data_IF_634151292657
#
_entry.id   IF_634151292657
#
_cell.length_a   1.000
_cell.length_b   1.000
_cell.length_c   1.000
_cell.angle_alpha   90.00
_cell.angle_beta   90.00
_cell.angle_gamma   90.00
#
_symmetry.space_group_name_H-M   'P 1'
#
loop_
_entity.id
_entity.type
_entity.pdbx_description
1 polymer ?
#
# COMPACT_ATOMS: atom_id res chain seq x y z
N UNK A 1 3.71 23.09 1.12
CA UNK A 1 3.84 22.42 -0.02
C UNK A 1 3.08 22.84 -1.17
N UNK A 2 3.32 22.96 -2.67
CA UNK A 2 2.20 22.77 -3.57
C UNK A 2 2.20 21.32 -3.80
N UNK A 3 0.72 20.88 -3.40
CA UNK A 3 0.08 19.71 -3.94
C UNK A 3 0.46 19.54 -5.87
N UNK A 4 0.74 18.25 -5.89
CA UNK A 4 0.91 18.22 -7.23
C UNK A 4 0.54 16.79 -8.10
N UNK A 5 -0.47 16.87 -9.06
CA UNK A 5 -1.11 15.33 -9.24
C UNK A 5 0.45 14.39 -10.05
N UNK A 6 0.57 13.26 -9.42
CA UNK A 6 1.04 12.55 -10.00
C UNK A 6 0.62 11.19 -10.76
N UNK A 7 0.73 10.39 -11.72
CA UNK A 7 0.28 9.20 -12.07
C UNK A 7 0.41 7.71 -11.13
N UNK A 8 -0.31 7.34 -11.13
CA UNK A 8 -0.67 6.19 -10.04
C UNK A 8 -0.08 5.07 -11.15
N UNK A 9 0.95 3.93 -10.55
CA UNK A 9 0.52 2.83 -11.44
C UNK A 9 0.21 1.53 -11.05
N UNK A 10 0.30 1.74 -9.41
CA UNK A 10 -0.72 0.42 -8.78
C UNK A 10 -1.69 0.77 -8.00
N UNK A 11 -3.36 0.32 -8.04
CA UNK A 11 -3.83 0.87 -7.06
C UNK A 11 -4.52 -0.44 -5.87
N UNK A 12 -4.04 -0.56 -4.82
CA UNK A 12 -4.66 -1.67 -3.69
C UNK A 12 -5.77 -0.74 -3.21
N UNK A 13 -6.79 -2.26 -3.43
CA UNK A 13 -8.18 -1.95 -2.54
C UNK A 13 -8.02 -2.85 -1.12
N UNK A 14 -8.72 -3.13 0.11
CA UNK A 14 -8.56 -4.03 0.97
C UNK A 14 -10.17 -4.34 1.29
N UNK A 15 -10.45 -5.43 2.40
CA UNK A 15 -11.98 -5.60 2.93
C UNK A 15 -12.35 -4.19 3.54
N UNK A 16 -11.66 -3.50 4.38
CA UNK A 16 -12.48 -2.44 5.23
C UNK A 16 -12.55 -1.13 4.65
N UNK A 17 -11.49 -0.39 3.17
CA UNK A 17 -11.75 0.15 2.52
C UNK A 17 -12.75 0.12 1.30
N UNK A 18 -12.30 -1.52 0.83
CA UNK A 18 -13.02 -1.26 -0.81
C UNK A 18 -14.87 -1.32 -0.86
N UNK A 19 -15.42 -1.40 0.37
CA UNK A 19 -16.76 -1.27 -0.12
C UNK A 19 -17.01 0.08 0.22
N UNK A 20 -16.39 1.30 1.04
CA UNK A 20 -16.30 2.75 0.73
C UNK A 20 -15.80 3.21 -0.92
N UNK A 21 -14.44 2.75 -1.33
CA UNK A 21 -14.31 3.15 -2.53
C UNK A 21 -15.35 2.62 -3.85
N UNK A 22 -16.06 1.12 -3.28
CA UNK A 22 -17.11 1.35 -4.17
C UNK A 22 -17.89 2.69 -4.44
N UNK A 23 -18.48 2.96 -3.02
CA UNK A 23 -19.94 4.07 -2.99
C UNK A 23 -18.93 4.91 -3.58
N UNK A 24 -17.71 5.39 -3.31
CA UNK A 24 -17.32 6.60 -3.98
C UNK A 24 -17.26 6.99 -5.45
N UNK A 25 -17.31 5.60 -5.74
CA UNK A 25 -17.11 5.24 -7.68
C UNK A 25 -18.63 5.92 -7.63
N UNK A 26 -19.43 5.32 -6.80
CA UNK A 26 -21.02 4.86 -7.83
C UNK A 26 -21.19 6.41 -7.92
N UNK A 27 -21.11 7.29 -6.51
CA UNK A 27 -21.53 8.61 -6.19
C UNK A 27 -20.79 9.72 -7.21
N UNK A 28 -19.96 9.44 -7.95
CA UNK A 28 -19.21 10.29 -9.10
C UNK A 28 -19.48 9.59 -10.24
N UNK A 29 -20.14 8.76 -10.23
CA UNK A 29 -20.66 8.01 -11.62
C UNK A 29 -19.55 7.51 -12.61
N UNK A 30 -18.42 7.32 -11.94
CA UNK A 30 -17.08 7.15 -12.23
C UNK A 30 -16.82 5.73 -12.38
N UNK A 31 -16.23 4.80 -13.70
CA UNK A 31 -15.52 4.02 -14.02
C UNK A 31 -13.67 4.04 -13.83
N UNK A 32 -13.42 2.90 -13.88
CA UNK A 32 -12.28 2.71 -13.35
C UNK A 32 -11.43 2.55 -14.39
N UNK A 33 -10.51 3.06 -14.29
CA UNK A 33 -9.91 3.27 -15.71
C UNK A 33 -8.23 2.35 -15.01
N UNK A 34 -7.62 1.55 -16.01
CA UNK A 34 -6.88 0.47 -15.46
C UNK A 34 -5.93 1.40 -15.39
N UNK A 35 -4.60 1.44 -14.21
CA UNK A 35 -4.00 1.87 -13.82
C UNK A 35 -2.52 1.74 -14.73
N UNK A 36 -1.80 2.81 -15.33
CA UNK A 36 -0.70 2.34 -16.78
C UNK A 36 0.32 0.95 -16.96
N UNK A 37 0.70 0.27 -15.40
CA UNK A 37 1.68 -0.47 -15.57
C UNK A 37 1.22 -1.77 -15.00
N UNK A 38 0.43 -1.40 -14.13
CA UNK A 38 0.24 -3.11 -13.55
C UNK A 38 -0.97 -3.24 -13.19
N UNK A 39 -2.08 -2.56 -12.61
CA UNK A 39 -3.64 -2.82 -12.44
C UNK A 39 -3.84 -2.38 -10.99
N UNK A 40 -5.22 -2.48 -10.98
CA UNK A 40 -5.90 -2.83 -10.03
C UNK A 40 -6.12 -3.62 -9.28
N UNK A 41 -5.93 -3.56 -7.94
CA UNK A 41 -6.19 -5.06 -7.17
C UNK A 41 -7.01 -4.50 -6.07
N UNK A 42 -7.88 -5.96 -5.90
CA UNK A 42 -8.62 -5.79 -4.65
C UNK A 42 -8.15 -7.24 -3.74
N UNK A 43 -8.33 -6.72 -2.34
CA UNK A 43 -7.80 -7.99 -1.32
C UNK A 43 -8.89 -8.59 -0.73
N UNK A 44 -9.43 -9.44 -0.18
CA UNK A 44 -10.61 -9.87 0.64
C UNK A 44 -10.16 -9.32 2.20
N UNK A 45 -8.75 -9.08 2.52
CA UNK A 45 -8.50 -8.72 4.21
C UNK A 45 -7.11 -8.89 4.12
N UNK A 46 -6.94 -7.69 4.98
CA UNK A 46 -5.80 -6.66 5.07
C UNK A 46 -4.89 -7.81 6.68
N UNK A 47 -5.52 -8.93 7.10
CA UNK A 47 -4.42 -9.31 8.06
C UNK A 47 -4.75 -10.57 7.73
N UNK A 48 -4.67 -11.55 6.51
CA UNK A 48 -4.56 -12.36 6.08
C UNK A 48 -5.79 -13.55 6.99
N UNK A 49 -6.74 -13.12 7.39
CA UNK A 49 -7.28 -13.96 8.26
C UNK A 49 -8.78 -13.42 8.38
N UNK A 50 -9.51 -14.53 7.70
CA UNK A 50 -10.89 -14.15 6.95
C UNK A 50 -11.27 -14.95 7.89
N UNK A 51 -11.25 -15.12 9.41
CA UNK A 51 -12.09 -15.91 10.79
C UNK A 51 -13.35 -15.19 11.09
N UNK A 52 -13.03 -13.96 11.03
CA UNK A 52 -14.08 -13.15 11.44
C UNK A 52 -15.73 -13.32 10.24
N UNK A 53 -16.59 -13.35 10.83
CA UNK A 53 -17.87 -13.39 10.47
C UNK A 53 -18.30 -12.10 9.71
N UNK A 54 -17.95 -11.15 10.48
CA UNK A 54 -18.24 -9.24 9.64
C UNK A 54 -17.83 -9.63 8.23
N UNK A 55 -16.23 -10.11 8.10
CA UNK A 55 -15.38 -10.15 7.35
C UNK A 55 -15.68 -11.02 5.88
N UNK A 56 -16.30 -11.97 6.41
CA UNK A 56 -16.65 -13.18 5.39
C UNK A 56 -18.18 -12.86 5.06
N UNK A 57 -19.23 -12.18 5.77
CA UNK A 57 -19.98 -11.46 5.16
C UNK A 57 -19.61 -10.48 3.98
N UNK A 58 -18.33 -9.52 4.18
CA UNK A 58 -18.10 -8.27 2.93
C UNK A 58 -17.76 -9.06 1.89
N UNK A 59 -17.45 -10.24 1.80
CA UNK A 59 -16.49 -11.16 0.55
C UNK A 59 -17.33 -10.95 -0.33
N UNK A 60 -18.33 -11.55 -0.25
CA UNK A 60 -19.92 -11.23 -1.88
C UNK A 60 -19.75 -9.75 -2.64
N UNK A 61 -19.80 -8.57 -1.39
CA UNK A 61 -20.08 -7.33 -1.75
C UNK A 61 -18.66 -7.38 -3.04
N UNK A 62 -17.54 -7.32 -2.22
CA UNK A 62 -15.98 -7.26 -2.82
C UNK A 62 -16.14 -7.65 -3.97
N UNK A 63 -16.40 -8.66 -3.71
CA UNK A 63 -16.58 -9.61 -5.63
C UNK A 63 -17.59 -8.99 -6.64
N UNK A 64 -18.61 -8.45 -6.25
CA UNK A 64 -19.45 -7.94 -6.99
C UNK A 64 -18.46 -6.09 -7.27
N UNK A 65 -18.15 -5.77 -6.07
CA UNK A 65 -17.18 -4.40 -6.48
C UNK A 65 -15.94 -4.84 -7.57
N UNK A 66 -15.61 -5.60 -7.27
CA UNK A 66 -14.43 -6.42 -7.71
C UNK A 66 -14.96 -6.21 -9.76
N UNK A 67 -15.78 -7.06 -9.81
CA UNK A 67 -16.17 -7.74 -10.85
C UNK A 67 -17.00 -5.96 -11.70
N UNK A 68 -17.71 -5.02 -10.99
CA UNK A 68 -18.45 -4.21 -11.71
C UNK A 68 -17.32 -3.63 -11.80
N UNK A 69 -16.34 -3.31 -11.79
CA UNK A 69 -14.82 -2.04 -11.66
C UNK A 69 -14.03 -3.03 -12.61
N UNK A 70 -13.92 -4.42 -12.56
CA UNK A 70 -12.65 -4.62 -13.29
C UNK A 70 -11.68 -4.68 -12.41
N UNK A 71 -11.47 -4.70 -11.53
CA UNK A 71 -10.04 -5.29 -10.39
C UNK A 71 -9.90 -6.15 -10.35
N UNK A 72 -8.68 -6.36 -10.55
CA UNK A 72 -7.61 -8.11 -10.16
C UNK A 72 -7.62 -8.15 -9.10
N UNK A 73 -7.14 -9.44 -9.53
CA UNK A 73 -7.34 -10.39 -7.65
C UNK A 73 -5.88 -10.88 -7.76
N UNK A 74 -4.84 -10.54 -7.22
CA UNK A 74 -3.45 -10.95 -7.24
C UNK A 74 -3.33 -12.51 -8.05
N UNK A 75 -2.39 -12.51 -8.52
CA UNK A 75 -2.21 -13.58 -9.27
C UNK A 75 -1.01 -14.59 -8.16
N UNK A 76 -0.75 -15.84 -7.77
CA UNK A 76 0.70 -16.14 -7.34
C UNK A 76 1.54 -16.44 -8.81
N UNK A 77 2.79 -16.56 -8.69
CA UNK A 77 3.61 -17.30 -9.46
C UNK A 77 3.54 -18.17 -10.56
N UNK A 78 2.57 -18.94 -10.14
CA UNK A 78 1.86 -20.31 -10.76
C UNK A 78 0.76 -19.79 -11.44
N UNK A 79 0.09 -18.91 -11.46
CA UNK A 79 -0.86 -18.66 -12.24
C UNK A 79 -2.40 -18.77 -11.75
N UNK A 80 -2.03 -19.22 -10.56
CA UNK A 80 -3.62 -19.49 -9.45
C UNK A 80 -4.01 -18.05 -8.59
N UNK A 81 -4.98 -17.69 -8.89
CA UNK A 81 -5.69 -16.80 -8.39
C UNK A 81 -5.93 -17.25 -7.20
N UNK A 82 -5.51 -16.68 -6.24
CA UNK A 82 -6.01 -16.39 -4.62
C UNK A 82 -7.01 -15.77 -4.50
N UNK A 83 -7.91 -15.82 -4.92
CA UNK A 83 -9.50 -15.19 -4.50
C UNK A 83 -9.40 -14.51 -3.40
N UNK A 84 -9.13 -13.21 -2.81
CA UNK A 84 -9.92 -12.59 -2.43
C UNK A 84 -9.21 -12.88 -0.33
N UNK A 85 -7.98 -13.76 -0.67
CA UNK A 85 -7.36 -14.09 0.40
C UNK A 85 -6.34 -13.76 1.03
N UNK A 86 -5.61 -13.26 -0.03
CA UNK A 86 -4.04 -12.90 0.43
C UNK A 86 -3.69 -11.11 1.20
N UNK A 87 -3.38 -10.56 2.01
CA UNK A 87 -3.02 -9.55 2.40
C UNK A 87 -2.74 -8.56 1.08
N UNK A 88 -3.42 -7.40 1.31
CA UNK A 88 -2.90 -6.57 0.22
C UNK A 88 -1.85 -5.82 0.19
N UNK A 89 -1.27 -6.12 1.26
CA UNK A 89 0.48 -5.07 1.05
C UNK A 89 1.33 -6.11 0.80
N UNK A 90 1.47 -7.51 0.92
CA UNK A 90 2.06 -8.38 0.53
C UNK A 90 1.82 -8.50 -0.88
N UNK A 91 0.79 -8.53 -1.56
CA UNK A 91 0.27 -8.49 -3.18
C UNK A 91 0.88 -7.55 -3.40
N UNK A 92 0.89 -6.17 -3.38
CA UNK A 92 1.31 -5.38 -3.48
C UNK A 92 2.75 -5.24 -3.92
N UNK A 93 3.53 -5.78 -2.51
CA UNK A 93 4.96 -6.20 -2.65
C UNK A 93 5.06 -7.33 -3.92
N UNK A 94 4.48 -8.27 -3.66
CA UNK A 94 5.22 -9.28 -4.98
C UNK A 94 4.75 -9.06 -6.68
N UNK A 95 4.29 -8.14 -6.67
CA UNK A 95 3.46 -8.00 -7.87
C UNK A 95 4.57 -6.72 -8.48
N UNK A 96 4.78 -5.80 -7.67
CA UNK A 96 5.51 -4.88 -7.94
C UNK A 96 7.23 -4.76 -8.57
N UNK A 97 7.27 -4.81 -9.42
CA UNK A 97 8.71 -4.62 -10.41
C UNK A 97 9.81 -3.41 -10.42
N UNK A 98 8.53 -2.40 -10.53
CA UNK A 98 9.64 -1.36 -10.19
C UNK A 98 9.49 -0.11 -9.63
N UNK A 99 11.09 -0.17 -8.81
CA UNK A 99 11.24 0.34 -7.71
C UNK A 99 10.39 2.44 -7.90
N UNK A 100 10.13 2.63 -8.80
CA UNK A 100 9.41 4.05 -8.93
C UNK A 100 7.76 4.00 -9.15
N UNK A 101 7.21 2.89 -9.56
CA UNK A 101 6.16 2.54 -9.34
C UNK A 101 5.83 3.45 -8.19
N UNK A 102 4.75 4.40 -8.62
CA UNK A 102 3.94 4.99 -7.63
C UNK A 102 2.50 4.54 -7.78
N UNK A 103 2.34 4.06 -6.29
CA UNK A 103 1.33 2.52 -5.76
C UNK A 103 0.42 3.39 -4.84
N UNK A 104 -0.87 3.94 -4.70
CA UNK A 104 -1.96 3.94 -3.78
C UNK A 104 -2.52 2.72 -3.71
N UNK A 105 -2.76 2.63 -1.74
CA UNK A 105 -3.38 1.80 -1.79
C UNK A 105 -4.01 2.23 -0.45
N UNK A 106 -5.43 1.37 0.19
CA UNK A 106 -6.42 1.86 1.27
C UNK A 106 -6.13 0.79 2.07
N UNK A 107 -4.84 0.65 2.41
CA UNK A 107 -4.11 -0.05 3.48
C UNK A 107 -2.95 0.79 3.85
N UNK A 108 -2.66 0.96 5.31
CA UNK A 108 -1.86 1.43 5.81
C UNK A 108 -0.57 1.06 5.50
N UNK A 109 -0.39 -0.05 5.68
CA UNK A 109 1.17 -0.72 5.36
C UNK A 109 1.57 -0.71 3.75
N UNK A 110 0.60 -0.28 2.63
CA UNK A 110 0.61 -0.17 1.63
C UNK A 110 2.66 0.54 1.11
N UNK A 111 2.54 1.46 1.92
CA UNK A 111 4.02 2.11 2.33
C UNK A 111 5.08 0.92 2.76
N UNK A 112 4.57 0.11 2.90
CA UNK A 112 5.96 -1.27 2.50
C UNK A 112 5.99 -1.73 1.62
N UNK A 113 5.54 -1.61 0.24
CA UNK A 113 5.30 -2.24 -0.77
C UNK A 113 6.99 -1.60 -1.68
N UNK A 114 7.21 -2.09 -2.49
CA UNK A 114 8.35 -1.96 -3.37
C UNK A 114 7.95 -0.55 -4.04
N UNK A 115 8.49 0.35 -4.31
CA UNK A 115 8.03 1.76 -5.35
C UNK A 115 7.74 3.02 -4.12
N UNK A 116 7.58 3.87 -5.06
CA UNK A 116 7.16 4.95 -3.91
C UNK A 116 5.11 4.80 -3.43
N UNK A 117 5.40 3.99 -2.29
CA UNK A 117 4.23 3.95 -2.03
C UNK A 117 3.58 4.22 -0.53
N UNK A 118 1.76 5.12 -1.15
CA UNK A 118 1.35 6.03 0.09
C UNK A 118 -0.20 4.89 0.78
N UNK A 119 -0.11 4.96 1.99
CA UNK A 119 -1.62 4.32 2.45
C UNK A 119 -2.29 5.42 1.99
N UNK A 120 -3.56 5.32 1.72
CA UNK A 120 -5.05 6.62 1.47
C UNK A 120 -6.34 6.08 1.75
N UNK A 121 -6.98 7.13 2.02
CA UNK A 121 -8.65 6.84 2.40
C UNK A 121 -8.90 6.52 0.96
N UNK A 122 -10.36 5.73 1.31
CA UNK A 122 -11.55 5.50 0.05
C UNK A 122 -11.17 6.15 -1.28
N UNK A 123 -11.73 7.84 -0.52
CA UNK A 123 -11.75 9.02 -1.78
C UNK A 123 -10.79 8.91 -2.67
N UNK A 124 -9.38 8.85 -2.58
CA UNK A 124 -8.54 8.62 -2.47
C UNK A 124 -7.79 7.37 -3.57
N UNK A 125 -8.21 6.43 -3.29
CA UNK A 125 -8.27 5.22 -3.57
C UNK A 125 -9.59 5.22 -5.23
N UNK A 126 -10.49 6.02 -4.70
CA UNK A 126 -11.44 6.04 -5.79
C UNK A 126 -10.98 6.97 -6.62
N UNK A 127 -10.27 7.93 -6.21
CA UNK A 127 -9.94 9.30 -7.26
C UNK A 127 -8.60 8.20 -8.56
N UNK A 128 -7.91 7.23 -7.75
CA UNK A 128 -6.59 6.77 -8.59
C UNK A 128 -7.36 5.71 -9.70
N UNK A 129 -8.45 5.39 -8.97
CA UNK A 129 -9.25 4.18 -9.39
C UNK A 129 -9.84 4.73 -10.83
N UNK A 130 -10.54 5.73 -11.09
CA UNK A 130 -11.28 6.69 -12.01
C UNK A 130 -10.16 7.49 -12.74
N UNK A 131 -9.27 8.19 -12.40
CA UNK A 131 -8.40 9.30 -13.46
C UNK A 131 -6.86 8.40 -13.63
N UNK A 132 -6.61 7.53 -12.99
CA UNK A 132 -5.18 6.98 -13.03
C UNK A 132 -4.15 8.01 -12.49
N UNK A 133 -4.94 9.06 -11.43
CA UNK A 133 -3.71 9.94 -11.07
C UNK A 133 -4.40 10.37 -9.37
N UNK A 134 -3.34 10.69 -8.44
CA UNK A 134 -3.10 11.53 -7.61
C UNK A 134 -2.62 12.55 -7.05
N UNK A 135 -3.36 13.42 -6.31
CA UNK A 135 -3.00 14.55 -5.70
C UNK A 135 -1.75 14.29 -4.56
N UNK A 136 -1.14 14.76 -4.22
CA UNK A 136 -0.27 14.57 -3.09
C UNK A 136 0.89 15.72 -2.76
N UNK A 137 1.24 16.62 -1.70
CA UNK A 137 2.34 16.88 -1.12
C UNK A 137 3.54 16.61 -1.97
N UNK A 138 4.31 17.26 -2.41
CA UNK A 138 5.85 16.42 -3.19
C UNK A 138 6.76 16.21 -1.49
N UNK A 139 6.56 14.98 -1.67
CA UNK A 139 7.64 14.25 -0.13
C UNK A 139 9.27 14.67 -0.04
N UNK A 140 9.44 15.33 1.32
CA UNK A 140 10.89 15.40 1.28
C UNK A 140 11.37 13.75 1.14
N UNK A 141 12.48 12.97 0.83
CA UNK A 141 13.22 12.12 1.21
C UNK A 141 14.29 12.23 2.66
N UNK A 142 14.22 10.71 3.19
CA UNK A 142 14.98 10.54 4.02
C UNK A 142 15.87 9.29 3.89
N UNK A 143 17.05 9.49 3.79
CA UNK A 143 18.14 7.89 3.53
C UNK A 143 18.60 7.50 5.04
N UNK A 144 17.93 6.39 5.57
CA UNK A 144 18.59 5.67 6.66
C UNK A 144 19.13 4.73 6.14
N UNK A 145 20.55 4.94 6.36
CA UNK A 145 21.27 3.94 5.64
C UNK A 145 22.16 2.60 7.26
N UNK A 146 21.70 1.30 7.42
CA UNK A 146 22.30 0.59 8.24
C UNK A 146 23.75 0.10 7.83
N UNK A 147 24.55 0.22 8.49
CA UNK A 147 25.81 -0.67 8.61
C UNK A 147 25.93 -1.28 9.71
N UNK A 148 26.83 -2.43 10.07
CA UNK A 148 27.34 -3.42 11.21
C UNK A 148 26.57 -4.98 11.36
N UNK A 149 26.74 -5.37 12.40
CA UNK A 149 25.99 -6.52 12.54
C UNK A 149 24.66 -7.09 13.32
N UNK A 150 24.04 -7.59 12.96
CA UNK A 150 22.78 -7.43 13.85
C UNK A 150 23.50 -8.82 15.13
N UNK A 151 22.83 -8.65 16.63
CA UNK A 151 23.13 -9.81 17.45
C UNK A 151 22.24 -10.92 16.93
N UNK A 152 22.27 -12.20 17.45
CA UNK A 152 21.90 -13.52 17.04
C UNK A 152 20.55 -13.10 17.46
N UNK A 153 20.18 -13.04 18.90
CA UNK A 153 18.68 -12.56 19.07
C UNK A 153 17.70 -11.11 18.35
N UNK A 154 18.54 -10.45 17.42
CA UNK A 154 17.90 -9.51 16.97
C UNK A 154 16.98 -10.34 15.71
N UNK A 155 15.74 -9.42 15.56
CA UNK A 155 15.38 -9.55 13.87
C UNK A 155 15.03 -7.79 13.59
N UNK A 156 14.69 -7.60 12.30
CA UNK A 156 14.83 -6.90 11.83
C UNK A 156 13.56 -5.90 11.95
N UNK A 157 12.60 -5.82 12.52
CA UNK A 157 11.63 -5.15 13.16
C UNK A 157 12.77 -4.45 14.89
N UNK A 158 13.56 -4.87 15.53
CA UNK A 158 13.85 -4.65 16.94
C UNK A 158 14.92 -3.43 15.95
N UNK A 159 15.37 -4.01 14.97
CA UNK A 159 16.29 -2.47 14.32
C UNK A 159 15.52 -1.25 13.82
N UNK A 160 14.31 -1.38 13.32
CA UNK A 160 13.49 -0.44 12.74
C UNK A 160 13.01 0.13 14.27
N UNK A 161 12.39 -0.47 15.64
CA UNK A 161 12.43 -0.13 16.53
C UNK A 161 13.11 1.11 17.46
N UNK A 162 14.12 0.69 16.92
CA UNK A 162 15.37 1.10 18.05
C UNK A 162 15.91 2.41 17.28
N UNK A 163 15.80 2.38 15.24
CA UNK A 163 16.04 3.39 14.82
C UNK A 163 14.88 4.62 14.94
N UNK A 164 13.60 4.26 15.14
CA UNK A 164 12.84 4.98 15.63
C UNK A 164 13.21 5.91 16.68
N UNK A 165 13.21 4.89 17.97
CA UNK A 165 13.66 5.52 19.19
C UNK A 165 14.94 6.48 19.09
N UNK A 166 16.11 6.04 18.60
CA UNK A 166 17.11 6.49 18.67
C UNK A 166 16.93 8.38 17.74
N UNK A 167 15.96 7.80 16.33
CA UNK A 167 15.88 9.82 15.86
C UNK A 167 14.65 10.67 16.58
N UNK A 168 13.76 10.12 17.64
CA UNK A 168 12.90 10.45 18.24
C UNK A 168 13.76 11.10 19.56
N UNK A 169 14.76 10.41 19.64
CA UNK A 169 15.98 11.29 21.32
C UNK A 169 16.98 12.03 20.43
N UNK A 170 17.75 11.94 19.39
CA UNK A 170 18.37 12.72 18.54
C UNK A 170 18.24 14.03 18.16
N UNK A 171 16.35 13.95 17.71
CA UNK A 171 15.60 15.23 17.30
C UNK A 171 14.55 16.31 18.18
N UNK A 172 14.89 15.86 19.68
CA UNK A 172 14.30 16.43 21.02
C UNK A 172 12.72 15.78 20.98
N UNK A 173 12.52 14.87 20.24
CA UNK A 173 11.20 14.19 20.22
C UNK A 173 10.49 14.03 18.91
N UNK A 174 11.04 14.84 17.82
CA UNK A 174 10.42 15.40 16.33
C UNK A 174 10.36 13.69 15.55
N UNK A 175 9.05 13.30 14.90
CA UNK A 175 9.33 12.10 14.02
C UNK A 175 9.67 12.68 12.82
N UNK A 176 11.03 12.51 12.40
CA UNK A 176 11.93 12.67 10.98
C UNK A 176 11.02 12.29 9.70
N UNK A 177 10.36 11.22 10.25
CA UNK A 177 9.70 10.28 9.51
C UNK A 177 8.69 10.56 8.72
N UNK A 178 7.98 11.60 9.73
CA UNK A 178 6.70 11.92 9.04
C UNK A 178 6.57 12.82 7.96
N UNK A 179 5.35 12.38 7.21
CA UNK A 179 5.26 12.82 5.43
C UNK A 179 6.19 12.88 4.74
N UNK A 180 7.50 11.78 5.09
CA UNK A 180 8.60 12.07 4.19
C UNK A 180 8.66 10.56 3.37
N UNK A 181 9.66 10.14 2.51
CA UNK A 181 9.41 8.85 1.72
C UNK A 181 11.05 8.68 2.57
N UNK A 182 10.93 7.14 2.82
CA UNK A 182 12.01 6.71 3.99
C UNK A 182 12.59 5.75 2.74
N UNK A 183 14.48 6.04 2.40
CA UNK A 183 14.61 5.68 1.68
C UNK A 183 15.85 4.39 2.46
N UNK A 184 15.64 2.65 2.51
CA UNK A 184 16.36 2.09 3.29
C UNK A 184 17.13 1.32 2.53
N UNK A 185 18.63 1.74 3.16
CA UNK A 185 19.66 1.04 2.47
C UNK A 185 20.09 0.19 3.23
N UNK A 186 20.41 -1.18 3.43
CA UNK A 186 20.85 -2.18 4.14
C UNK A 186 22.53 -2.12 4.39
N UNK A 187 23.08 -1.48 3.39
CA UNK A 187 24.49 -1.22 3.58
C UNK A 187 25.72 -2.59 3.84
N UNK A 188 26.27 -2.01 5.12
CA UNK A 188 26.80 -3.36 5.43
C UNK A 188 26.35 -4.43 6.12
N UNK A 189 25.11 -4.00 6.42
CA UNK A 189 24.06 -4.75 7.33
C UNK A 189 24.68 -6.48 7.34
N UNK A 190 24.90 -7.17 8.15
CA UNK A 190 25.46 -8.61 8.16
C UNK A 190 24.40 -9.20 8.88
#
# INVERSE_FOLDING_TARGET
GSDVRVEVNIVGSQDTTGLMTAQELESMAATVISPIVDGAYQSGCHTASVWDKKAQANIPKLMKFMNDFGLITARDPKGVYHAMTDVIHKVLNDITIDEWAIIIGGDSHTRMSKGVAFGADSGTVALALATGEASMPIPESVKVTFKGAMANYMDFRDVVHATQAQMLHKFGGENVFQGRIIEVHLGTLT
#
